data_IF_074673012611
#
_entry.id   IF_074673012611
#
_cell.length_a   1.000
_cell.length_b   1.000
_cell.length_c   1.000
_cell.angle_alpha   90.00
_cell.angle_beta   90.00
_cell.angle_gamma   90.00
#
_symmetry.space_group_name_H-M   'P 1'
#
loop_
_entity.id
_entity.type
_entity.pdbx_description
1 polymer ?
#
# COMPACT_ATOMS: atom_id res chain seq x y z
N UNK A 1 16.66 -10.12 27.20
CA UNK A 1 16.01 -10.78 25.96
C UNK A 1 14.25 -11.19 26.56
N UNK A 2 13.27 -10.97 25.81
CA UNK A 2 12.33 -11.42 26.19
C UNK A 2 11.69 -13.04 26.37
N UNK A 3 11.08 -13.44 26.87
CA UNK A 3 10.94 -14.64 27.14
C UNK A 3 9.80 -15.31 26.26
N UNK A 4 9.45 -15.44 25.09
CA UNK A 4 8.26 -15.43 24.39
C UNK A 4 8.11 -16.92 24.73
N UNK A 5 8.38 -18.08 24.99
CA UNK A 5 7.90 -19.56 25.81
C UNK A 5 6.97 -18.77 26.67
N UNK A 6 6.79 -17.86 27.29
CA UNK A 6 5.53 -17.49 28.38
C UNK A 6 4.10 -16.98 27.44
N UNK A 7 4.33 -16.68 26.66
CA UNK A 7 3.21 -15.65 25.85
C UNK A 7 2.66 -16.99 24.48
N UNK A 8 3.52 -17.32 23.60
CA UNK A 8 3.29 -18.57 22.87
C UNK A 8 3.38 -19.84 22.82
N UNK A 9 2.17 -20.41 22.52
CA UNK A 9 1.99 -21.68 22.19
C UNK A 9 2.37 -22.17 20.81
N UNK A 10 2.70 -23.56 20.54
CA UNK A 10 2.38 -24.61 19.61
C UNK A 10 0.90 -24.41 18.78
N UNK A 11 1.03 -23.74 17.83
CA UNK A 11 -0.52 -23.66 16.83
C UNK A 11 -0.44 -22.32 16.82
N UNK A 12 -0.28 -21.18 17.54
CA UNK A 12 -0.71 -19.79 17.46
C UNK A 12 -0.34 -19.06 16.45
N UNK A 13 -1.23 -18.57 15.70
CA UNK A 13 -1.20 -17.66 14.68
C UNK A 13 -0.67 -16.05 15.05
N UNK A 14 0.50 -15.89 14.59
CA UNK A 14 1.20 -14.52 15.33
C UNK A 14 0.78 -13.23 14.03
N UNK A 15 0.94 -12.12 14.62
CA UNK A 15 0.89 -11.04 13.74
C UNK A 15 1.55 -10.42 14.18
N UNK A 16 2.84 -8.69 13.45
CA UNK A 16 2.90 -8.11 14.12
C UNK A 16 2.62 -6.83 13.02
N UNK A 17 3.14 -5.38 13.48
CA UNK A 17 3.06 -3.87 13.05
C UNK A 17 4.04 -4.09 11.88
N UNK A 18 3.28 -3.96 10.70
CA UNK A 18 4.63 -3.35 9.26
C UNK A 18 5.50 -2.54 8.93
N UNK A 19 6.16 -2.44 8.29
CA UNK A 19 6.66 -1.17 7.55
C UNK A 19 7.55 -0.84 8.42
N UNK A 20 7.12 0.48 8.77
CA UNK A 20 8.34 1.18 9.43
C UNK A 20 7.82 1.31 11.27
N UNK A 21 6.79 0.83 11.65
CA UNK A 21 6.11 0.29 12.53
C UNK A 21 7.08 -1.16 12.98
N UNK A 22 7.55 -1.75 12.62
CA UNK A 22 7.84 -3.39 12.61
C UNK A 22 8.79 -3.23 13.80
N UNK A 23 8.28 -3.79 15.02
CA UNK A 23 8.86 -4.36 15.96
C UNK A 23 10.02 -5.13 16.10
N UNK A 24 11.40 -4.73 15.31
CA UNK A 24 12.01 -5.82 15.27
C UNK A 24 12.98 -6.50 16.37
N UNK A 25 12.79 -6.00 17.40
CA UNK A 25 13.21 -6.84 18.48
C UNK A 25 12.94 -7.90 19.08
N UNK A 26 11.29 -7.37 18.89
CA UNK A 26 10.16 -8.91 19.02
C UNK A 26 9.94 -9.96 17.44
N UNK A 27 10.29 -9.37 16.73
CA UNK A 27 9.92 -10.37 15.89
C UNK A 27 11.66 -11.11 15.38
N UNK A 28 12.64 -10.42 15.93
CA UNK A 28 13.93 -10.93 16.11
C UNK A 28 14.05 -12.35 17.21
N UNK A 29 13.17 -12.04 18.25
CA UNK A 29 13.50 -12.75 19.23
C UNK A 29 12.54 -13.91 19.18
N UNK A 30 11.37 -13.94 18.01
CA UNK A 30 10.38 -14.93 17.74
C UNK A 30 11.39 -15.42 16.39
N UNK A 31 12.18 -15.17 16.08
CA UNK A 31 12.58 -16.12 15.21
C UNK A 31 13.81 -16.64 15.60
N UNK A 32 14.24 -16.41 16.75
CA UNK A 32 15.14 -17.19 17.74
C UNK A 32 14.79 -18.00 18.48
N UNK A 33 13.22 -18.34 18.54
CA UNK A 33 13.01 -18.59 19.69
C UNK A 33 11.79 -20.07 19.20
N UNK A 34 11.21 -19.72 18.12
CA UNK A 34 10.57 -20.15 17.56
C UNK A 34 10.85 -21.76 17.47
N UNK A 35 11.97 -22.10 17.44
CA UNK A 35 12.36 -23.84 17.36
C UNK A 35 11.97 -24.92 18.43
N UNK A 36 12.01 -23.92 19.77
CA UNK A 36 11.66 -24.19 20.91
C UNK A 36 10.16 -23.83 21.43
N UNK A 37 9.91 -23.26 20.70
CA UNK A 37 8.03 -23.09 20.57
C UNK A 37 7.67 -24.12 19.97
N UNK A 38 7.41 -24.13 18.76
CA UNK A 38 7.05 -25.01 17.93
C UNK A 38 6.16 -24.40 16.97
N UNK A 39 5.15 -25.30 16.21
CA UNK A 39 5.04 -24.71 14.69
C UNK A 39 4.18 -23.00 15.24
N UNK A 40 4.09 -22.43 14.35
CA UNK A 40 3.62 -21.04 14.37
C UNK A 40 3.22 -20.82 13.21
N UNK A 41 2.49 -19.66 12.86
CA UNK A 41 1.88 -19.32 11.52
C UNK A 41 1.43 -17.78 11.91
N UNK A 42 2.68 -16.71 10.95
CA UNK A 42 3.23 -15.61 11.01
C UNK A 42 2.02 -15.04 10.02
N UNK A 43 0.93 -14.11 10.26
CA UNK A 43 0.54 -12.98 9.06
C UNK A 43 1.56 -11.75 8.93
N UNK A 44 2.17 -11.83 7.94
CA UNK A 44 3.27 -10.27 7.87
C UNK A 44 3.09 -9.76 6.87
N UNK A 45 2.59 -8.35 6.91
CA UNK A 45 2.40 -7.08 5.88
C UNK A 45 3.94 -6.77 5.09
N UNK A 46 3.57 -5.60 4.64
CA UNK A 46 4.94 -5.27 3.90
C UNK A 46 6.46 -5.43 4.96
N UNK A 47 7.53 -5.60 5.06
CA UNK A 47 8.51 -6.39 5.35
C UNK A 47 10.00 -5.59 5.30
N UNK A 48 10.64 -4.69 5.91
CA UNK A 48 12.02 -4.54 5.44
C UNK A 48 12.96 -5.62 6.21
N UNK A 49 12.38 -6.25 7.14
CA UNK A 49 13.52 -6.96 8.20
C UNK A 49 14.32 -8.18 6.77
N UNK A 50 15.33 -8.13 6.89
CA UNK A 50 16.01 -8.48 6.03
C UNK A 50 16.41 -10.43 7.19
N UNK A 51 16.05 -10.67 7.89
CA UNK A 51 15.92 -12.03 8.98
C UNK A 51 14.69 -12.62 8.36
N UNK A 52 14.13 -12.08 8.11
CA UNK A 52 12.47 -12.83 6.82
C UNK A 52 13.15 -13.13 5.30
N UNK A 53 14.79 -13.25 5.22
CA UNK A 53 15.11 -13.76 3.80
C UNK A 53 16.21 -14.67 3.99
N UNK A 54 16.30 -14.83 5.36
CA UNK A 54 17.48 -15.66 4.94
C UNK A 54 16.74 -17.34 5.44
N UNK A 55 17.10 -18.46 5.63
CA UNK A 55 16.73 -19.62 5.63
C UNK A 55 15.78 -19.44 7.31
N UNK A 56 14.56 -19.60 7.18
CA UNK A 56 13.54 -19.24 8.33
C UNK A 56 13.34 -20.94 8.97
N UNK A 57 13.42 -20.63 10.25
CA UNK A 57 12.86 -21.70 10.94
C UNK A 57 11.47 -23.03 10.44
N UNK A 58 11.77 -24.56 10.25
CA UNK A 58 10.95 -24.78 9.95
C UNK A 58 9.40 -25.16 10.60
N UNK A 59 9.87 -24.47 12.00
CA UNK A 59 8.71 -24.13 12.91
C UNK A 59 7.45 -23.19 12.11
N UNK A 60 7.95 -21.85 11.65
CA UNK A 60 7.59 -20.64 11.20
C UNK A 60 7.09 -21.12 9.91
N UNK A 61 5.84 -21.08 9.49
CA UNK A 61 5.17 -20.58 8.30
C UNK A 61 4.74 -19.01 7.89
N UNK A 62 4.62 -18.65 6.79
CA UNK A 62 4.62 -17.12 6.95
C UNK A 62 3.37 -17.14 5.82
N UNK A 63 2.55 -15.95 6.13
CA UNK A 63 0.92 -16.14 5.20
C UNK A 63 1.20 -14.40 5.45
N UNK A 64 0.46 -13.84 4.14
CA UNK A 64 0.83 -12.33 3.77
C UNK A 64 -0.47 -12.36 2.89
N UNK A 65 -0.91 -10.83 2.66
CA UNK A 65 -1.75 -10.21 1.60
C UNK A 65 -0.93 -9.94 0.55
N UNK A 66 0.26 -10.16 0.28
CA UNK A 66 1.16 -10.10 -0.81
C UNK A 66 2.39 -9.92 -0.85
N UNK A 67 3.68 -10.19 -1.93
CA UNK A 67 4.73 -10.27 -1.56
C UNK A 67 5.50 -9.19 -1.23
N UNK A 68 5.28 -8.55 -0.51
CA UNK A 68 5.66 -7.24 -0.52
C UNK A 68 6.52 -7.04 0.29
N UNK A 69 7.45 -5.96 -0.12
CA UNK A 69 9.07 -5.32 0.49
C UNK A 69 10.34 -7.14 0.28
N UNK A 70 10.54 -7.50 1.72
CA UNK A 70 11.57 -8.79 1.78
C UNK A 70 10.74 -10.08 1.44
N UNK A 71 9.35 -9.84 1.85
CA UNK A 71 8.56 -11.28 1.79
C UNK A 71 8.75 -11.54 -0.02
N UNK A 72 8.91 -11.18 -1.22
CA UNK A 72 8.96 -11.33 -2.13
C UNK A 72 10.49 -12.27 -2.76
N UNK A 73 11.10 -12.25 -1.79
CA UNK A 73 12.28 -13.06 -1.69
C UNK A 73 12.18 -14.54 -0.83
N UNK A 74 11.07 -14.61 -0.17
CA UNK A 74 10.70 -16.03 0.56
C UNK A 74 10.73 -16.91 -0.75
N UNK A 75 11.51 -18.47 -1.00
CA UNK A 75 11.24 -19.18 -1.15
C UNK A 75 9.62 -20.15 -1.22
N UNK A 76 9.27 -19.84 -0.62
CA UNK A 76 7.78 -20.30 0.47
C UNK A 76 7.66 -19.12 0.91
N UNK A 77 6.32 -18.60 0.07
CA UNK A 77 5.28 -17.22 0.82
C UNK A 77 3.80 -17.83 0.60
N UNK A 78 2.54 -18.09 1.05
CA UNK A 78 1.53 -18.43 1.28
C UNK A 78 1.03 -16.92 0.84
N UNK A 79 0.28 -16.22 0.04
CA UNK A 79 -0.54 -15.47 -0.17
C UNK A 79 -1.80 -15.64 0.19
N UNK A 80 -2.61 -14.56 0.99
CA UNK A 80 -4.19 -14.39 1.15
C UNK A 80 -4.48 -13.61 -0.03
N UNK A 81 -5.00 -13.54 -1.05
CA UNK A 81 -5.48 -12.95 -2.25
C UNK A 81 -7.23 -12.50 -1.59
N UNK A 82 -6.99 -10.69 -1.16
CA UNK A 82 -8.17 -9.97 -0.64
C UNK A 82 -7.49 -8.58 -1.04
N UNK A 83 -8.29 -7.82 -1.20
CA UNK A 83 -8.53 -6.47 -0.64
C UNK A 83 -8.02 -6.10 0.51
N UNK A 84 -7.39 -4.84 0.72
CA UNK A 84 -6.46 -3.95 1.95
C UNK A 84 -7.97 -3.80 2.75
N UNK A 85 -9.22 -3.30 2.39
CA UNK A 85 -10.26 -2.73 3.26
C UNK A 85 -10.37 -3.76 3.61
N UNK A 86 -10.36 -5.17 3.06
CA UNK A 86 -11.21 -6.75 3.56
C UNK A 86 -9.86 -7.17 4.83
N UNK A 87 -9.24 -6.54 5.10
CA UNK A 87 -8.50 -7.48 6.44
C UNK A 87 -8.60 -7.56 7.62
N UNK A 88 -9.61 -6.27 7.98
CA UNK A 88 -10.15 -5.72 9.54
C UNK A 88 -11.34 -7.19 9.60
N UNK A 89 -12.12 -7.96 8.48
CA UNK A 89 -13.45 -8.55 8.42
C UNK A 89 -12.39 -9.69 8.60
N UNK A 90 -11.53 -9.82 7.91
CA UNK A 90 -10.60 -11.50 7.93
C UNK A 90 -10.20 -11.92 9.18
N UNK A 91 -9.58 -10.45 9.83
CA UNK A 91 -9.15 -10.37 11.40
C UNK A 91 -10.22 -10.66 12.55
N UNK A 92 -11.71 -10.02 12.06
CA UNK A 92 -12.98 -9.89 12.84
C UNK A 92 -13.27 -11.99 12.76
N UNK A 93 -13.39 -12.82 11.53
CA UNK A 93 -14.00 -13.42 11.57
C UNK A 93 -12.87 -14.51 11.88
N UNK A 94 -11.53 -14.12 12.45
CA UNK A 94 -10.53 -14.96 12.71
C UNK A 94 -9.85 -16.20 11.57
N UNK A 95 -9.97 -15.67 10.23
CA UNK A 95 -9.38 -16.38 9.01
C UNK A 95 -7.72 -15.95 8.53
N UNK A 96 -7.65 -14.55 9.36
CA UNK A 96 -5.88 -14.61 9.62
C UNK A 96 -5.46 -15.11 10.97
N UNK A 97 -3.90 -15.10 11.45
CA UNK A 97 -3.25 -15.33 12.18
C UNK A 97 -3.70 -13.96 13.40
N UNK A 98 -4.43 -14.10 14.27
CA UNK A 98 -4.70 -13.34 15.13
C UNK A 98 -4.71 -13.71 17.02
N UNK A 99 -3.88 -14.90 17.29
CA UNK A 99 -3.68 -15.34 18.72
C UNK A 99 -2.84 -14.28 19.75
N UNK A 100 -2.24 -14.28 18.90
CA UNK A 100 -0.88 -13.37 19.40
C UNK A 100 -0.37 -11.98 18.74
N UNK A 101 -0.17 -10.96 18.75
CA UNK A 101 0.10 -9.58 18.12
C UNK A 101 1.16 -8.70 19.01
N UNK A 102 2.25 -8.36 17.73
CA UNK A 102 3.54 -7.86 18.35
C UNK A 102 3.12 -6.69 17.65
N UNK A 103 3.52 -5.37 18.38
CA UNK A 103 3.37 -3.80 18.11
C UNK A 103 4.93 -3.02 18.61
N UNK A 104 4.53 -1.83 17.77
CA UNK A 104 5.67 -0.76 18.31
C UNK A 104 4.39 0.46 18.49
N UNK A 105 5.31 1.18 19.67
CA UNK A 105 4.06 1.99 20.18
C UNK A 105 5.04 2.83 20.86
N UNK A 106 4.84 4.27 20.86
CA UNK A 106 5.15 5.53 21.90
C UNK A 106 5.17 5.01 23.53
N UNK A 107 5.77 5.85 24.61
CA UNK A 107 5.89 5.51 25.68
C UNK A 107 4.38 5.74 26.28
N UNK A 108 3.85 5.59 27.02
CA UNK A 108 2.57 6.10 27.40
C UNK A 108 2.28 7.61 27.92
N UNK A 109 1.40 7.85 27.62
CA UNK A 109 1.19 9.59 28.36
C UNK A 109 0.80 10.01 29.44
N UNK A 110 0.35 11.14 30.04
CA UNK A 110 0.01 11.44 31.43
C UNK A 110 -1.43 10.23 31.84
N UNK A 111 -2.31 9.88 30.73
CA UNK A 111 -3.54 9.15 31.24
C UNK A 111 -3.16 7.37 30.98
N UNK A 112 -1.72 7.00 31.14
CA UNK A 112 -1.21 5.64 30.88
C UNK A 112 -1.24 4.93 29.32
N UNK A 113 -2.01 6.10 28.32
CA UNK A 113 -2.29 5.40 26.94
C UNK A 113 -1.04 5.48 25.92
N UNK A 114 -0.86 4.22 25.18
CA UNK A 114 0.50 4.08 24.19
C UNK A 114 -0.23 4.73 22.95
N UNK A 115 0.42 4.98 21.81
CA UNK A 115 0.33 5.81 20.23
C UNK A 115 0.80 4.33 19.50
N UNK A 116 0.47 4.12 18.38
CA UNK A 116 0.31 2.86 17.46
C UNK A 116 1.71 3.76 16.51
N UNK A 117 1.72 5.19 16.70
CA UNK A 117 2.24 6.53 15.58
C UNK A 117 2.23 5.92 14.27
N UNK A 118 3.59 5.81 13.60
CA UNK A 118 3.77 5.15 12.10
C UNK A 118 3.04 4.03 11.49
N UNK A 119 2.21 3.48 12.50
CA UNK A 119 1.89 2.12 11.76
C UNK A 119 0.26 2.01 12.62
N UNK A 120 -0.82 2.61 11.75
CA UNK A 120 -2.51 2.16 12.69
C UNK A 120 -2.99 1.39 11.45
N UNK A 121 -3.05 1.58 10.11
CA UNK A 121 -2.93 0.89 9.09
C UNK A 121 -4.42 -0.61 9.65
N UNK A 122 -4.22 -1.69 9.27
CA UNK A 122 -4.59 -2.83 9.47
C UNK A 122 -4.53 -3.36 11.43
N UNK A 123 -3.31 -2.78 11.48
CA UNK A 123 -3.03 -3.42 12.83
C UNK A 123 -4.13 -2.41 13.80
N UNK A 124 -4.54 -1.58 13.83
CA UNK A 124 -5.67 -1.09 15.02
C UNK A 124 -7.18 -2.09 14.56
N UNK A 125 -7.18 -2.41 13.35
CA UNK A 125 -8.19 -3.41 13.28
C UNK A 125 -8.04 -4.33 13.96
N UNK A 126 -7.15 -5.13 13.85
CA UNK A 126 -6.60 -6.36 14.88
C UNK A 126 -6.35 -6.53 16.26
N UNK A 127 -6.16 -4.96 16.62
CA UNK A 127 -6.05 -5.46 18.31
C UNK A 127 -7.46 -5.93 18.89
N UNK A 128 -8.23 -5.49 18.71
CA UNK A 128 -9.91 -6.18 19.13
C UNK A 128 -9.91 -7.78 19.10
N UNK A 129 -9.23 -7.84 17.73
CA UNK A 129 -9.37 -9.70 18.07
C UNK A 129 -8.37 -10.60 18.41
N UNK A 130 -7.55 -9.87 19.04
CA UNK A 130 -5.89 -10.61 19.65
C UNK A 130 -5.68 -10.36 20.78
N UNK A 131 -5.79 -11.75 21.22
CA UNK A 131 -5.97 -11.94 22.92
C UNK A 131 -4.46 -11.97 23.27
N UNK A 132 -3.23 -11.79 22.69
CA UNK A 132 -2.14 -11.49 23.56
C UNK A 132 -1.74 -11.00 22.93
N UNK A 133 -1.30 -9.47 23.46
CA UNK A 133 -0.34 -8.61 22.94
C UNK A 133 0.96 -8.45 23.89
N UNK A 134 2.08 -8.05 22.96
CA UNK A 134 3.48 -7.91 23.25
C UNK A 134 4.01 -6.59 22.56
N UNK A 135 4.26 -5.52 23.46
CA UNK A 135 4.70 -4.32 22.61
C UNK A 135 6.08 -4.04 23.36
N UNK A 136 6.80 -3.40 21.59
CA UNK A 136 8.19 -2.19 21.79
C UNK A 136 7.74 -1.31 21.56
N UNK A 137 7.70 -0.76 23.32
CA UNK A 137 7.68 1.02 23.89
C UNK A 137 9.02 1.65 23.43
N UNK A 138 9.01 1.87 22.22
CA UNK A 138 10.19 2.62 21.85
C UNK A 138 10.27 4.21 21.72
N UNK A 139 10.87 4.84 22.28
CA UNK A 139 10.97 6.15 22.75
C UNK A 139 10.70 7.19 21.69
N UNK A 140 10.83 6.65 20.19
CA UNK A 140 11.42 7.73 18.81
C UNK A 140 9.86 7.39 18.23
N UNK A 141 9.23 6.51 18.51
CA UNK A 141 7.93 6.09 17.80
C UNK A 141 7.02 7.77 18.08
N UNK A 142 6.74 8.12 17.42
CA UNK A 142 5.68 9.34 17.43
C UNK A 142 4.41 9.11 17.68
N UNK A 143 4.03 10.22 18.46
CA UNK A 143 1.99 10.29 19.07
C UNK A 143 1.23 10.70 17.38
N UNK A 144 0.70 10.13 17.01
CA UNK A 144 0.01 10.44 15.65
C UNK A 144 -1.52 10.58 16.34
N UNK A 145 -2.32 11.99 15.15
CA UNK A 145 -3.53 12.18 15.57
C UNK A 145 -4.55 11.08 14.92
N UNK A 146 -5.63 10.86 15.34
CA UNK A 146 -6.68 9.86 14.88
C UNK A 146 -6.44 8.37 15.26
N UNK A 147 -4.92 8.08 16.10
CA UNK A 147 -5.11 6.66 16.08
C UNK A 147 -5.84 5.91 17.34
N UNK A 148 -6.27 4.80 17.73
CA UNK A 148 -6.74 4.57 18.95
C UNK A 148 -5.51 4.36 20.41
N UNK A 149 -5.62 5.03 20.88
CA UNK A 149 -4.94 5.02 22.82
C UNK A 149 -5.21 3.76 22.79
N UNK A 150 -3.88 3.16 23.10
CA UNK A 150 -3.97 1.78 23.82
C UNK A 150 -3.55 1.85 25.32
N UNK A 151 -4.02 1.31 25.87
CA UNK A 151 -4.26 1.16 27.74
C UNK A 151 -2.42 0.76 27.87
N UNK A 152 -1.58 0.95 28.05
CA UNK A 152 -0.28 -0.33 28.97
C UNK A 152 -0.41 -1.64 29.33
N UNK A 153 -1.77 -1.02 30.21
CA UNK A 153 -1.90 -2.53 30.44
C UNK A 153 -2.37 -3.05 29.59
N UNK A 154 -2.84 -3.36 28.61
CA UNK A 154 -3.74 -4.21 27.03
C UNK A 154 -2.82 -4.81 27.22
N UNK A 155 -1.02 -4.76 27.15
CA UNK A 155 0.11 -5.63 26.62
C UNK A 155 0.29 -6.55 27.63
N UNK A 156 0.47 -7.76 27.41
CA UNK A 156 0.47 -9.11 28.37
C UNK A 156 2.50 -9.19 28.62
N UNK A 157 3.50 -8.21 27.59
CA UNK A 157 4.56 -7.58 28.02
C UNK A 157 5.28 -7.29 27.40
N UNK A 158 5.83 -5.93 27.50
CA UNK A 158 6.84 -4.64 27.14
C UNK A 158 8.10 -5.18 26.92
N UNK A 159 8.83 -4.41 25.82
CA UNK A 159 10.33 -4.56 25.56
C UNK A 159 10.49 -3.23 25.20
N UNK A 160 11.82 -2.14 26.40
CA UNK A 160 11.89 -0.86 26.07
C UNK A 160 12.89 -0.73 24.85
N UNK A 161 12.87 0.03 24.01
CA UNK A 161 13.79 0.51 23.08
C UNK A 161 13.56 2.27 22.64
N UNK A 162 14.86 2.52 22.46
CA UNK A 162 15.28 3.61 21.92
C UNK A 162 15.85 3.66 20.22
N UNK A 163 15.70 2.97 19.75
CA UNK A 163 16.32 2.83 17.93
C UNK A 163 15.19 3.68 17.38
N UNK A 164 16.43 3.78 16.00
CA UNK A 164 15.58 5.05 14.98
C UNK A 164 14.40 3.84 14.49
N UNK A 165 13.43 4.39 14.09
CA UNK A 165 12.74 3.65 13.10
C UNK A 165 13.12 3.47 11.88
N UNK A 166 12.44 2.47 11.18
CA UNK A 166 12.98 2.07 9.79
C UNK A 166 12.29 3.07 8.66
N UNK A 167 13.33 3.41 7.87
CA UNK A 167 13.84 4.88 7.09
C UNK A 167 13.44 4.15 6.01
N UNK A 168 12.54 5.05 4.54
CA UNK A 168 12.39 4.77 3.11
C UNK A 168 12.76 6.35 2.83
N UNK A 169 14.52 6.52 2.33
CA UNK A 169 14.84 7.41 1.73
C UNK A 169 14.37 7.46 0.27
N UNK A 170 14.35 8.87 -0.11
CA UNK A 170 13.69 9.07 -1.24
C UNK A 170 14.62 8.94 -2.44
N UNK A 171 14.34 8.50 -3.34
CA UNK A 171 15.10 8.33 -4.59
C UNK A 171 14.69 9.23 -5.56
N UNK A 172 16.36 9.80 -6.23
CA UNK A 172 15.84 10.68 -7.79
C UNK A 172 15.46 9.93 -8.42
N UNK A 173 13.85 10.13 -9.44
CA UNK A 173 13.19 10.01 -10.59
C UNK A 173 14.44 9.94 -11.35
N UNK A 174 14.08 8.84 -12.58
CA UNK A 174 14.52 8.64 -14.24
C UNK A 174 13.63 9.61 -14.52
N UNK A 175 14.24 10.63 -15.94
CA UNK A 175 13.43 11.27 -16.57
C UNK A 175 11.98 10.28 -16.81
N UNK A 176 12.50 8.93 -17.43
CA UNK A 176 11.07 8.42 -17.58
C UNK A 176 9.56 8.70 -16.68
N UNK A 177 10.07 8.73 -15.13
CA UNK A 177 9.33 8.55 -14.52
C UNK A 177 8.59 10.49 -14.15
N UNK A 178 9.97 11.07 -14.11
CA UNK A 178 9.15 12.57 -14.88
C UNK A 178 8.28 12.98 -15.43
N UNK A 179 8.46 12.17 -16.87
CA UNK A 179 7.31 12.17 -18.06
C UNK A 179 6.28 11.49 -17.16
N UNK A 180 6.17 10.38 -16.83
CA UNK A 180 4.94 9.94 -16.38
C UNK A 180 4.27 10.86 -15.47
N UNK A 181 5.19 11.21 -14.32
CA UNK A 181 4.68 12.33 -13.30
C UNK A 181 3.83 13.53 -14.04
N UNK A 182 4.74 14.27 -15.25
CA UNK A 182 4.08 15.18 -15.89
C UNK A 182 2.50 15.24 -16.37
N UNK A 183 2.38 13.52 -16.96
CA UNK A 183 1.24 13.35 -17.52
C UNK A 183 0.16 13.13 -16.64
N UNK A 184 0.41 12.43 -15.56
CA UNK A 184 -0.58 12.50 -14.27
C UNK A 184 -0.82 13.86 -13.78
N UNK A 185 -0.11 14.28 -13.32
CA UNK A 185 -0.84 16.01 -13.29
C UNK A 185 -1.41 16.90 -13.83
N UNK A 186 -1.15 16.28 -14.80
CA UNK A 186 -2.13 17.43 -15.90
C UNK A 186 -3.81 16.74 -15.60
N UNK A 187 -3.84 15.37 -14.94
CA UNK A 187 -5.36 14.65 -14.77
C UNK A 187 -5.68 15.53 -13.48
N UNK A 188 -5.09 15.86 -12.99
CA UNK A 188 -5.41 15.94 -11.28
C UNK A 188 -5.66 17.84 -11.48
N UNK A 189 -7.09 18.04 -10.92
CA UNK A 189 -7.42 19.26 -10.51
C UNK A 189 -7.02 20.15 -9.19
N UNK A 190 -7.00 21.40 -9.63
CA UNK A 190 -7.21 21.88 -7.86
C UNK A 190 -8.16 21.81 -7.10
N UNK A 191 -7.95 21.28 -5.84
CA UNK A 191 -9.08 20.92 -4.80
C UNK A 191 -9.03 19.46 -4.88
N UNK A 192 -8.74 18.31 -5.38
CA UNK A 192 -9.26 17.07 -5.39
C UNK A 192 -8.44 16.35 -4.09
N UNK A 193 -9.22 15.60 -3.88
CA UNK A 193 -8.55 14.64 -2.88
C UNK A 193 -7.79 13.44 -3.75
N UNK A 194 -6.25 13.31 -3.27
CA UNK A 194 -5.68 12.35 -4.21
C UNK A 194 -4.99 11.34 -2.96
N UNK A 195 -5.50 10.02 -3.53
CA UNK A 195 -4.80 9.01 -2.92
C UNK A 195 -3.34 8.50 -4.02
N UNK A 196 -2.64 8.12 -2.96
CA UNK A 196 -1.50 7.78 -4.15
C UNK A 196 -0.55 6.85 -2.92
N UNK A 197 0.24 5.90 -3.53
CA UNK A 197 1.16 5.11 -2.97
C UNK A 197 2.67 5.64 -3.12
N UNK A 198 3.39 4.54 -2.44
CA UNK A 198 4.94 5.50 -2.34
C UNK A 198 5.92 4.51 -3.10
N UNK A 199 7.00 5.32 -3.24
CA UNK A 199 8.40 5.55 -4.13
C UNK A 199 8.39 5.92 -5.02
N UNK A 200 9.46 5.69 -6.01
CA UNK A 200 9.97 6.61 -6.52
C UNK A 200 9.24 7.46 -7.86
N UNK A 201 8.41 6.56 -8.42
CA UNK A 201 7.16 7.29 -9.61
C UNK A 201 5.99 8.14 -8.72
N UNK A 202 5.61 7.79 -7.27
CA UNK A 202 4.77 8.38 -6.50
C UNK A 202 5.32 9.48 -6.22
N UNK A 203 6.44 9.35 -5.29
CA UNK A 203 7.38 10.46 -4.58
C UNK A 203 7.37 11.55 -6.20
N UNK A 204 7.51 11.30 -7.47
CA UNK A 204 7.87 12.40 -8.80
C UNK A 204 6.36 12.63 -8.74
N UNK A 205 5.24 11.84 -8.86
CA UNK A 205 3.92 12.96 -9.12
C UNK A 205 3.58 13.87 -8.20
N UNK A 206 3.39 13.20 -6.68
CA UNK A 206 3.14 14.28 -5.63
C UNK A 206 4.54 15.76 -6.08
N UNK A 207 5.43 15.67 -6.30
CA UNK A 207 6.52 16.87 -7.00
C UNK A 207 5.86 17.64 -7.88
N UNK A 208 5.46 16.59 -8.86
CA UNK A 208 4.80 17.57 -10.21
C UNK A 208 3.34 18.26 -9.53
N UNK A 209 2.66 17.73 -8.71
CA UNK A 209 1.74 18.67 -8.41
C UNK A 209 2.20 19.93 -7.40
N UNK A 210 2.98 20.23 -7.63
CA UNK A 210 3.56 21.23 -7.21
C UNK A 210 3.15 23.03 -7.11
N UNK A 211 2.43 22.83 -8.24
CA UNK A 211 1.53 24.61 -8.91
C UNK A 211 0.24 24.04 -8.58
N UNK A 212 -0.26 22.79 -8.16
CA UNK A 212 -1.74 23.10 -7.64
C UNK A 212 -2.04 23.54 -6.41
N UNK A 213 -3.62 23.86 -5.96
CA UNK A 213 -3.66 24.69 -4.95
C UNK A 213 -4.98 23.84 -4.56
N UNK A 214 -5.24 23.85 -3.25
CA UNK A 214 -6.12 23.03 -2.01
C UNK A 214 -6.20 21.50 -2.33
N UNK A 215 -5.35 20.85 -2.67
CA UNK A 215 -5.40 19.63 -2.55
C UNK A 215 -5.58 18.94 -1.03
N UNK A 216 -6.40 17.65 -1.09
CA UNK A 216 -6.74 16.84 0.05
C UNK A 216 -5.92 15.54 -0.83
N UNK A 217 -5.68 14.84 1.12
CA UNK A 217 -5.07 13.92 0.81
C UNK A 217 -5.83 12.82 1.59
N UNK A 218 -6.17 11.57 0.80
CA UNK A 218 -6.87 10.15 1.25
C UNK A 218 -6.44 9.31 1.23
N UNK A 219 -5.26 8.42 2.09
CA UNK A 219 -4.22 7.37 1.48
C UNK A 219 -3.95 6.60 2.43
N UNK A 220 -3.52 5.25 2.17
CA UNK A 220 -3.20 4.14 2.68
C UNK A 220 -1.96 4.69 3.05
N UNK A 221 -1.12 5.53 2.58
CA UNK A 221 -0.10 5.89 3.17
C UNK A 221 0.64 6.86 2.98
N UNK A 222 1.71 7.84 3.95
CA UNK A 222 2.02 9.55 3.71
C UNK A 222 3.70 9.11 3.73
N UNK A 223 4.27 10.17 2.80
CA UNK A 223 5.53 10.35 2.16
C UNK A 223 6.29 11.02 2.70
N UNK A 224 7.38 11.34 2.48
CA UNK A 224 8.32 12.79 2.65
C UNK A 224 8.03 13.67 1.42
N UNK A 225 7.53 13.14 0.14
CA UNK A 225 7.04 13.88 -0.79
C UNK A 225 5.84 15.25 -0.36
N UNK A 226 4.76 14.01 -0.11
CA UNK A 226 3.30 14.96 0.55
C UNK A 226 3.70 15.43 1.83
N UNK A 227 4.91 15.52 2.65
CA UNK A 227 5.06 16.55 4.10
C UNK A 227 5.32 17.86 2.99
N UNK A 228 6.31 17.55 1.48
CA UNK A 228 6.75 18.96 1.16
C UNK A 228 6.00 19.55 0.47
N UNK A 229 4.82 18.85 0.20
CA UNK A 229 3.27 19.87 -0.48
C UNK A 229 2.95 20.22 0.86
N UNK A 230 2.72 19.98 1.81
CA UNK A 230 1.73 20.33 3.22
C UNK A 230 2.73 21.34 3.66
N UNK A 231 3.94 21.54 3.68
CA UNK A 231 4.98 22.46 3.68
C UNK A 231 5.18 23.56 2.88
N UNK A 232 4.52 23.34 1.72
CA UNK A 232 4.34 24.47 0.49
C UNK A 232 2.79 25.17 0.57
N UNK A 233 1.59 24.70 1.58
CA UNK A 233 0.50 24.81 1.47
C UNK A 233 -0.10 23.96 0.17
N UNK A 234 0.19 23.23 -0.51
CA UNK A 234 -0.36 22.52 -1.86
C UNK A 234 -1.52 21.64 -1.12
N UNK A 235 -1.05 21.30 0.14
CA UNK A 235 -1.67 19.85 0.39
C UNK A 235 -2.01 20.75 1.61
N UNK A 236 -3.65 21.42 1.35
CA UNK A 236 -4.28 22.15 2.73
C UNK A 236 -5.87 20.93 3.28
N UNK A 237 -6.23 20.09 2.87
CA UNK A 237 -7.20 19.40 2.94
C UNK A 237 -8.24 20.08 2.94
N UNK A 238 -8.41 21.38 3.04
CA UNK A 238 -9.10 22.71 2.34
C UNK A 238 -10.81 22.42 2.28
N UNK A 239 -10.43 21.26 0.88
CA UNK A 239 -11.84 21.05 0.29
C UNK A 239 -12.61 19.97 0.04
N UNK A 240 -11.71 19.05 0.94
CA UNK A 240 -12.55 17.66 1.17
C UNK A 240 -13.84 17.85 1.69
N UNK A 241 -14.74 16.59 0.95
CA UNK A 241 -16.06 16.34 1.56
C UNK A 241 -16.32 15.84 3.30
N UNK A 242 -15.08 14.94 3.75
CA UNK A 242 -14.97 14.55 4.93
C UNK A 242 -13.67 14.79 5.34
N UNK A 243 -13.54 15.30 6.68
CA UNK A 243 -12.02 15.88 7.31
C UNK A 243 -11.32 16.65 6.95
N UNK A 244 -12.52 17.76 6.49
CA UNK A 244 -12.03 19.06 5.72
C UNK A 244 -11.01 19.70 7.06
N UNK A 245 -9.26 19.95 6.37
CA UNK A 245 -8.81 20.44 6.58
C UNK A 245 -7.81 19.87 7.05
N UNK A 246 -8.00 18.01 7.13
CA UNK A 246 -6.90 17.08 7.96
C UNK A 246 -6.80 16.29 6.49
N UNK A 247 -5.29 15.71 6.79
CA UNK A 247 -5.04 14.92 5.74
C UNK A 247 -5.03 13.14 6.13
N UNK A 248 -5.77 12.63 5.43
CA UNK A 248 -6.15 10.67 6.16
C UNK A 248 -4.75 9.77 5.48
N UNK A 249 -4.19 8.63 6.40
CA UNK A 249 -3.03 8.35 6.21
C UNK A 249 -3.78 6.85 7.26
N UNK A 250 -3.16 5.34 6.42
CA UNK A 250 -3.17 4.28 7.49
C UNK A 250 -1.69 4.29 7.58
N UNK A 251 -0.41 4.79 7.41
CA UNK A 251 0.44 4.57 7.61
C UNK A 251 1.84 5.65 7.45
N UNK A 252 2.81 6.07 7.74
CA UNK A 252 3.78 6.97 7.14
C UNK A 252 5.20 5.92 6.88
N UNK A 253 5.74 6.35 5.71
CA UNK A 253 6.62 5.69 4.87
C UNK A 253 7.68 6.34 4.67
N UNK A 254 8.93 6.74 5.29
CA UNK A 254 9.56 8.34 5.17
C UNK A 254 11.02 8.37 5.61
N UNK A 255 11.58 8.77 5.89
CA UNK A 255 12.21 9.84 6.45
C UNK A 255 12.34 9.94 8.13
N UNK A 256 13.47 9.89 8.81
CA UNK A 256 13.73 10.38 10.54
C UNK A 256 12.42 11.82 10.13
N UNK A 257 12.85 12.83 9.49
CA UNK A 257 12.16 14.00 9.23
C UNK A 257 10.98 13.49 9.04
N UNK A 258 10.38 13.19 8.47
CA UNK A 258 8.72 12.97 8.82
C UNK A 258 8.30 12.61 9.89
N UNK A 259 8.67 11.82 9.83
CA UNK A 259 8.31 10.75 11.57
C UNK A 259 8.11 11.77 12.82
N UNK A 260 9.40 13.00 12.93
CA UNK A 260 9.97 13.61 13.76
C UNK A 260 8.48 14.81 13.57
N UNK A 261 8.45 15.54 12.53
CA UNK A 261 7.04 16.17 12.14
C UNK A 261 5.84 15.52 12.47
N UNK A 262 5.74 14.66 12.50
CA UNK A 262 3.82 14.42 12.35
C UNK A 262 3.35 14.92 13.22
N UNK A 263 3.50 14.64 15.25
CA UNK A 263 2.87 15.33 16.03
C UNK A 263 2.26 16.49 15.69
N UNK A 264 3.23 17.45 14.90
CA UNK A 264 2.28 18.73 14.51
C UNK A 264 1.79 18.84 13.01
N UNK A 265 1.55 18.19 12.44
CA UNK A 265 0.81 18.01 11.19
C UNK A 265 -0.28 17.79 11.17
N UNK A 266 -1.35 18.48 10.48
CA UNK A 266 -3.07 17.83 10.12
C UNK A 266 -3.11 16.82 9.59
N UNK A 267 -2.66 15.59 10.08
CA UNK A 267 -2.62 14.24 9.46
C UNK A 267 -3.27 13.56 10.36
N UNK A 268 -4.48 12.86 10.28
CA UNK A 268 -4.94 11.96 10.83
C UNK A 268 -4.53 10.41 10.56
N UNK A 269 -4.08 9.66 11.36
CA UNK A 269 -4.08 8.34 10.87
C UNK A 269 -5.12 7.38 11.76
N UNK A 270 -5.32 6.46 10.83
CA UNK A 270 -6.95 5.51 10.69
C UNK A 270 -6.88 4.63 10.35
N UNK A 271 -7.76 3.35 10.92
CA UNK A 271 -7.37 2.12 10.57
C UNK A 271 -7.74 1.77 8.74
N UNK A 272 -7.52 0.78 8.59
CA UNK A 272 -7.83 0.00 7.41
C UNK A 272 -9.31 0.03 6.72
N UNK A 273 -10.28 -0.41 8.46
CA UNK A 273 -11.58 0.06 7.90
C UNK A 273 -12.03 1.61 8.06
N UNK A 274 -11.44 2.31 7.78
CA UNK A 274 -11.52 3.72 7.55
C UNK A 274 -11.19 4.30 6.23
N UNK A 275 -10.00 4.10 5.78
CA UNK A 275 -8.88 4.37 4.35
C UNK A 275 -9.38 3.59 3.18
N UNK A 276 -9.87 2.10 4.08
CA UNK A 276 -10.12 2.17 2.61
C UNK A 276 -11.78 1.24 2.43
N UNK A 277 -12.41 1.77 3.54
CA UNK A 277 -13.44 1.44 3.73
C UNK A 277 -14.51 2.18 2.66
N UNK A 278 -15.43 1.24 1.73
CA UNK A 278 -16.04 1.86 0.75
C UNK A 278 -17.02 2.52 1.12
N UNK A 279 -17.44 2.60 2.41
CA UNK A 279 -18.96 3.47 2.74
C UNK A 279 -18.11 5.00 3.24
N UNK A 280 -16.69 5.14 3.50
CA UNK A 280 -16.07 6.03 3.58
C UNK A 280 -15.44 6.70 2.37
N UNK A 281 -14.86 6.11 1.76
CA UNK A 281 -14.39 6.63 0.43
C UNK A 281 -15.48 6.91 -0.75
N UNK A 282 -16.59 6.45 -0.75
CA UNK A 282 -17.81 6.66 -1.80
C UNK A 282 -18.72 8.36 -1.24
N UNK A 283 -17.86 8.88 -0.33
CA UNK A 283 -18.53 10.18 0.01
C UNK A 283 -17.34 11.32 -0.90
N UNK A 284 -15.72 11.02 -0.97
CA UNK A 284 -14.97 11.91 -1.32
C UNK A 284 -15.97 11.47 -3.26
N UNK A 285 -15.92 13.03 -3.67
CA UNK A 285 -16.56 12.88 -5.35
C UNK A 285 -15.15 13.59 -5.64
N UNK A 286 -14.37 14.27 -5.50
CA UNK A 286 -13.48 15.08 -6.08
C UNK A 286 -12.39 13.73 -6.12
N UNK A 287 -12.23 12.70 -5.87
CA UNK A 287 -10.91 11.91 -5.39
C UNK A 287 -10.56 10.97 -6.64
N UNK A 288 -8.93 11.42 -6.32
CA UNK A 288 -8.45 10.63 -7.87
C UNK A 288 -7.59 10.01 -7.20
N UNK A 289 -8.03 8.65 -7.75
CA UNK A 289 -6.46 7.38 -7.00
C UNK A 289 -5.49 7.33 -7.99
N UNK A 290 -4.39 7.11 -7.26
CA UNK A 290 -3.24 6.96 -8.42
C UNK A 290 -2.60 6.06 -7.96
N UNK A 291 -2.74 5.04 -8.86
CA UNK A 291 -2.03 3.58 -8.58
C UNK A 291 -0.65 3.28 -9.69
N UNK A 292 0.23 2.10 -9.28
CA UNK A 292 0.73 1.74 -10.66
C UNK A 292 0.65 0.17 -10.44
N UNK A 293 0.62 -0.64 -11.95
CA UNK A 293 1.11 -1.37 -12.21
C UNK A 293 2.18 -2.12 -12.66
N UNK A 294 2.39 -3.68 -12.85
CA UNK A 294 3.07 -4.18 -13.74
C UNK A 294 2.97 -4.69 -14.98
N UNK A 295 1.89 -4.74 -15.65
CA UNK A 295 1.28 -4.88 -16.51
C UNK A 295 -0.43 -4.69 -16.64
N UNK A 296 -0.37 -3.91 -18.24
CA UNK A 296 -2.03 -3.27 -18.49
C UNK A 296 -2.14 -4.42 -19.78
N UNK A 297 -3.79 -4.92 -20.07
CA UNK A 297 -3.79 -5.21 -21.06
C UNK A 297 -4.42 -4.46 -21.78
N UNK A 298 -4.75 -4.23 -22.85
CA UNK A 298 -5.27 -3.85 -24.71
C UNK A 298 -7.02 -3.58 -23.87
N UNK A 299 -7.48 -3.78 -23.44
CA UNK A 299 -8.65 -3.78 -22.58
C UNK A 299 -8.78 -2.63 -21.20
N UNK A 300 -7.79 -3.03 -20.77
CA UNK A 300 -7.63 -2.10 -19.31
C UNK A 300 -7.32 -2.84 -18.40
N UNK A 301 -7.34 -4.32 -18.46
CA UNK A 301 -7.32 -4.89 -17.54
C UNK A 301 -6.25 -4.62 -16.59
N UNK A 302 -6.04 -4.42 -15.20
CA UNK A 302 -4.53 -4.15 -14.53
C UNK A 302 -3.87 -5.31 -13.91
N UNK A 303 -2.55 -6.37 -13.96
CA UNK A 303 -2.19 -6.71 -13.20
C UNK A 303 -0.88 -6.11 -12.74
N UNK A 304 -0.99 -6.08 -10.94
CA UNK A 304 -0.13 -5.14 -10.29
C UNK A 304 0.65 -6.21 -9.25
N UNK A 305 0.02 -8.11 -9.21
CA UNK A 305 0.88 -9.07 -8.47
C UNK A 305 2.02 -10.10 -8.41
N UNK A 306 1.66 -10.22 -10.15
CA UNK A 306 2.92 -11.01 -10.35
C UNK A 306 4.01 -10.47 -11.24
N UNK A 307 4.94 -11.02 -10.92
CA UNK A 307 5.68 -10.88 -12.18
C UNK A 307 6.55 -12.55 -12.58
N UNK A 308 6.40 -12.94 -13.95
CA UNK A 308 7.12 -14.37 -14.31
C UNK A 308 7.01 -15.37 -13.40
N UNK A 309 5.40 -15.29 -12.92
CA UNK A 309 4.92 -16.33 -11.52
C UNK A 309 5.53 -16.16 -10.22
N UNK A 310 5.89 -14.91 -10.16
CA UNK A 310 6.07 -14.55 -8.64
C UNK A 310 5.67 -13.43 -8.17
N UNK A 311 5.05 -13.67 -7.02
CA UNK A 311 4.53 -12.47 -6.42
C UNK A 311 5.37 -11.29 -6.32
N UNK A 312 5.43 -10.40 -6.52
CA UNK A 312 6.15 -9.12 -6.79
C UNK A 312 5.24 -7.58 -6.08
N UNK A 313 3.77 -8.39 -5.69
CA UNK A 313 3.13 -7.47 -5.37
C UNK A 313 1.92 -7.82 -4.62
N UNK A 314 0.93 -7.13 -4.37
CA UNK A 314 -0.19 -7.63 -3.71
C UNK A 314 -1.72 -7.06 -4.55
N UNK A 315 -2.82 -7.57 -4.32
CA UNK A 315 -3.78 -6.69 -4.77
C UNK A 315 -4.16 -5.23 -3.88
N UNK A 316 -3.93 -5.47 -2.79
CA UNK A 316 -3.35 -4.24 -1.69
C UNK A 316 -4.52 -3.43 -1.79
N UNK A 317 -4.63 -2.28 -1.54
CA UNK A 317 -5.87 -0.82 -1.61
C UNK A 317 -6.10 -0.13 -2.52
N UNK A 318 -5.02 -0.63 -4.17
CA UNK A 318 -5.54 -0.33 -5.13
C UNK A 318 -7.28 -0.62 -5.82
N UNK A 319 -7.61 -1.39 -6.00
CA UNK A 319 -9.05 -1.86 -6.06
C UNK A 319 -9.45 -1.19 -5.09
N UNK A 320 -9.60 -1.04 -3.70
CA UNK A 320 -10.63 -0.22 -3.11
C UNK A 320 -10.70 1.11 -3.22
N UNK A 321 -9.10 2.38 -3.90
CA UNK A 321 -9.50 3.37 -3.94
C UNK A 321 -9.75 3.32 -5.69
N UNK A 322 -9.07 2.62 -6.49
CA UNK A 322 -9.75 2.91 -7.98
C UNK A 322 -11.38 2.54 -8.27
N UNK A 323 -11.93 1.90 -7.64
CA UNK A 323 -13.31 1.74 -7.27
C UNK A 323 -13.83 2.82 -6.94
N UNK A 324 -13.49 3.16 -5.52
CA UNK A 324 -14.28 4.59 -5.42
C UNK A 324 -14.21 5.52 -6.29
N UNK A 325 -12.95 6.11 -6.84
CA UNK A 325 -12.62 6.74 -8.00
C UNK A 325 -13.72 6.99 -9.13
N UNK A 326 -13.63 5.90 -9.83
CA UNK A 326 -14.40 5.42 -10.63
C UNK A 326 -16.47 5.58 -10.41
N UNK A 327 -16.30 4.92 -9.19
CA UNK A 327 -18.15 4.88 -8.86
C UNK A 327 -18.81 6.73 -8.52
N UNK A 328 -17.61 7.42 -7.84
CA UNK A 328 -18.05 8.87 -7.21
C UNK A 328 -17.87 9.98 -8.43
N UNK A 329 -17.24 9.42 -9.37
CA UNK A 329 -16.86 10.29 -10.77
C UNK A 329 -16.08 10.98 -10.72
N UNK A 330 -15.11 10.49 -10.01
CA UNK A 330 -13.50 10.76 -10.01
C UNK A 330 -12.19 10.06 -10.96
N UNK A 331 -11.16 9.84 -10.82
CA UNK A 331 -10.28 9.73 -11.47
C UNK A 331 -9.59 8.75 -11.20
N UNK A 332 -9.34 7.44 -11.72
CA UNK A 332 -8.81 6.01 -11.18
C UNK A 332 -7.74 5.85 -12.47
N UNK A 333 -6.43 6.42 -12.00
CA UNK A 333 -5.49 6.70 -12.76
C UNK A 333 -4.35 5.39 -12.53
N UNK A 334 -3.73 4.55 -13.46
CA UNK A 334 -2.65 3.56 -13.46
C UNK A 334 -1.41 4.16 -14.16
N UNK A 335 -0.52 4.68 -13.35
CA UNK A 335 0.72 5.32 -14.07
C UNK A 335 1.69 4.27 -13.67
N UNK A 336 2.64 4.04 -15.05
CA UNK A 336 3.50 2.39 -15.28
C UNK A 336 4.14 3.23 -16.39
N UNK A 337 5.71 2.72 -16.40
CA UNK A 337 6.68 2.86 -17.51
C UNK A 337 6.19 2.08 -18.66
N UNK A 338 5.95 2.45 -19.76
CA UNK A 338 5.89 1.53 -21.22
C UNK A 338 6.55 0.24 -21.00
N UNK A 339 7.64 0.06 -20.85
CA UNK A 339 8.76 -0.75 -21.26
C UNK A 339 9.61 -1.08 -19.34
N UNK A 340 9.98 -2.32 -19.21
CA UNK A 340 10.16 -2.81 -18.75
C UNK A 340 11.76 -3.90 -19.07
N UNK A 341 12.95 -3.26 -19.07
CA UNK A 341 13.92 -4.16 -19.61
C UNK A 341 14.08 -4.75 -21.19
N UNK A 342 13.08 -3.75 -22.14
CA UNK A 342 13.13 -4.08 -23.31
C UNK A 342 11.88 -5.16 -23.87
N UNK A 343 10.88 -5.32 -22.34
CA UNK A 343 9.62 -5.96 -22.24
C UNK A 343 8.59 -4.44 -22.69
N UNK A 344 7.27 -4.45 -23.49
CA UNK A 344 5.88 -4.34 -23.22
C UNK A 344 5.46 -4.68 -22.26
N UNK A 345 4.65 -3.30 -21.19
CA UNK A 345 4.35 -3.25 -19.78
C UNK A 345 3.05 -3.51 -20.32
N UNK A 346 2.35 -2.76 -21.84
CA UNK A 346 0.92 -2.79 -22.58
C UNK A 346 1.30 -3.85 -23.27
N UNK A 347 0.33 -5.23 -22.88
CA UNK A 347 -0.15 -6.47 -23.15
C UNK A 347 -1.09 -6.57 -24.08
N UNK A 348 -1.29 -7.41 -24.96
CA UNK A 348 -2.65 -7.78 -25.73
C UNK A 348 -3.38 -8.92 -24.56
N UNK A 349 -2.69 -9.34 -23.68
CA UNK A 349 -3.46 -9.85 -22.69
C UNK A 349 -2.52 -10.06 -21.28
N UNK A 350 -2.78 -10.15 -19.94
CA UNK A 350 -2.16 -10.49 -19.43
C UNK A 350 -1.65 -11.19 -18.62
N UNK A 351 -0.15 -11.44 -17.93
CA UNK A 351 0.59 -12.27 -18.25
C UNK A 351 0.01 -13.06 -17.63
N UNK A 352 -0.10 -14.71 -17.63
CA UNK A 352 -0.81 -15.70 -16.08
C UNK A 352 -1.91 -15.43 -15.94
N UNK A 353 -2.87 -14.29 -16.90
CA UNK A 353 -4.68 -13.93 -16.80
C UNK A 353 -4.69 -13.61 -15.08
N UNK A 354 -3.99 -13.04 -14.58
CA UNK A 354 -3.73 -12.73 -12.94
C UNK A 354 -4.61 -11.52 -12.81
N UNK A 355 -6.12 -10.73 -12.97
CA UNK A 355 -6.69 -9.77 -13.12
C UNK A 355 -6.24 -9.14 -11.31
N UNK A 356 -5.74 -8.14 -11.38
CA UNK A 356 -5.73 -7.15 -9.63
C UNK A 356 -6.79 -6.23 -9.72
N UNK A 357 -6.67 -4.98 -11.12
CA UNK A 357 -8.09 -4.33 -11.22
C UNK A 357 -8.71 -4.76 -12.30
N UNK A 358 -10.01 -5.34 -12.41
CA UNK A 358 -10.53 -5.20 -13.92
C UNK A 358 -11.03 -3.91 -14.04
N UNK A 359 -11.09 -3.54 -15.75
CA UNK A 359 -11.09 -3.15 -16.76
C UNK A 359 -12.58 -1.46 -16.43
N UNK A 360 -13.18 -2.36 -15.49
CA UNK A 360 -14.20 -1.17 -15.41
C UNK A 360 -13.94 -0.44 -14.28
N UNK A 361 -12.98 -0.33 -13.67
CA UNK A 361 -12.22 0.51 -12.89
C UNK A 361 -11.45 1.54 -13.00
N UNK A 362 -10.94 1.49 -14.46
CA UNK A 362 -10.11 2.01 -14.68
C UNK A 362 -10.57 3.17 -16.04
N UNK A 363 -9.87 4.10 -15.08
CA UNK A 363 -10.05 5.64 -16.26
C UNK A 363 -9.06 6.11 -17.13
N UNK A 364 -7.67 5.58 -16.55
CA UNK A 364 -6.50 6.56 -17.08
C UNK A 364 -5.57 5.38 -16.93
N UNK A 365 -4.61 5.35 -18.23
CA UNK A 365 -3.34 4.16 -18.13
C UNK A 365 -2.38 5.52 -18.48
N UNK A 366 -1.51 5.53 -17.85
CA UNK A 366 -0.40 6.74 -18.01
C UNK A 366 0.77 6.62 -18.22
N UNK A 367 2.01 6.63 -19.30
CA UNK A 367 2.72 6.27 -19.18
C UNK A 367 4.03 7.43 -19.30
N UNK A 368 4.92 6.87 -19.99
CA UNK A 368 5.57 8.35 -20.31
C UNK A 368 5.35 8.87 -22.07
N UNK A 369 4.81 8.46 -22.55
CA UNK A 369 4.64 8.80 -24.03
C UNK A 369 2.92 9.40 -23.81
N UNK A 370 2.04 9.58 -22.85
CA UNK A 370 0.72 10.20 -22.56
C UNK A 370 0.20 9.35 -21.70
N UNK A 371 -1.12 9.86 -21.92
CA UNK A 371 -2.21 8.94 -20.94
C UNK A 371 -3.24 8.68 -21.81
N UNK A 372 -3.78 7.60 -21.67
CA UNK A 372 -5.13 6.63 -22.53
C UNK A 372 -6.02 6.41 -21.31
N UNK A 373 -7.57 7.51 -22.04
CA UNK A 373 -8.40 7.71 -21.42
C UNK A 373 -9.85 6.65 -21.67
N UNK A 374 -10.05 5.46 -20.79
CA UNK A 374 -10.48 4.47 -21.11
C UNK A 374 -11.66 4.59 -20.79
N UNK A 375 -12.58 5.03 -19.59
CA UNK A 375 -14.07 5.65 -19.47
C UNK A 375 -15.11 5.94 -20.79
N UNK A 376 -15.64 4.95 -20.66
CA UNK A 376 -16.73 5.36 -21.74
C UNK A 376 -16.28 4.56 -23.44
N UNK A 377 -15.45 3.87 -23.07
CA UNK A 377 -14.62 3.55 -24.35
C UNK A 377 -15.48 2.12 -24.68
N UNK A 378 -15.48 1.71 -25.67
CA UNK A 378 -15.60 0.03 -26.29
C UNK A 378 -14.26 -0.38 -26.16
N UNK A 379 -14.13 -1.30 -26.27
CA UNK A 379 -12.98 -2.82 -26.13
C UNK A 379 -12.29 -2.15 -27.46
N UNK A 380 -12.34 -2.36 -28.64
CA UNK A 380 -11.56 -1.24 -30.15
C UNK A 380 -11.03 -0.17 -29.77
N UNK A 381 -11.94 0.98 -28.86
CA UNK A 381 -11.42 2.01 -28.55
C UNK A 381 -10.33 2.45 -27.53
N UNK A 382 -10.34 1.27 -26.57
CA UNK A 382 -9.46 0.96 -25.51
C UNK A 382 -8.41 0.32 -25.78
N UNK A 383 -8.31 -0.60 -27.20
CA UNK A 383 -6.98 -1.23 -27.66
C UNK A 383 -6.19 -0.36 -28.44
N UNK A 384 -6.59 0.79 -29.31
CA UNK A 384 -6.17 1.84 -29.93
C UNK A 384 -5.71 2.78 -29.18
N UNK A 385 -6.25 3.52 -27.86
CA UNK A 385 -5.87 4.27 -26.99
C UNK A 385 -4.83 3.57 -26.41
N UNK A 386 -4.15 2.43 -25.71
CA UNK A 386 -3.59 1.74 -25.34
C UNK A 386 -2.50 1.40 -26.27
N UNK A 387 -2.59 1.32 -27.32
CA UNK A 387 -1.00 0.97 -27.96
C UNK A 387 -0.64 2.65 -27.94
N UNK A 388 -1.49 3.50 -28.43
CA UNK A 388 -0.80 5.03 -28.55
C UNK A 388 -0.06 5.51 -27.29
N UNK A 389 0.08 4.82 -26.08
CA UNK A 389 0.81 5.02 -25.13
C UNK A 389 1.90 4.04 -24.78
N UNK A 390 1.72 3.19 -25.36
CA UNK A 390 3.05 2.49 -25.58
C UNK A 390 4.27 2.85 -25.97
N UNK A 391 4.99 1.99 -25.75
CA UNK A 391 6.63 2.36 -26.22
C UNK A 391 6.70 2.23 -28.22
N UNK A 392 6.98 3.02 -29.14
CA UNK A 392 6.94 3.15 -30.32
C UNK A 392 7.27 1.85 -30.88
N UNK A 393 8.40 1.14 -30.33
CA UNK A 393 8.91 0.10 -30.70
C UNK A 393 8.08 -1.29 -30.15
N UNK A 394 6.84 -1.25 -29.12
CA UNK A 394 6.23 -2.09 -29.33
C UNK A 394 4.75 -1.94 -29.87
N UNK A 395 4.28 -1.36 -30.55
CA UNK A 395 3.16 -1.12 -30.94
C UNK A 395 3.12 -1.84 -32.63
N UNK A 396 3.85 -1.92 -33.05
CA UNK A 396 3.74 -2.15 -34.12
C UNK A 396 3.12 -3.92 -33.80
N UNK A 397 3.68 -4.37 -32.92
CA UNK A 397 3.23 -5.93 -32.57
C UNK A 397 1.98 -5.69 -31.96
N UNK A 398 1.84 -5.22 -31.11
CA UNK A 398 0.34 -5.27 -30.02
C UNK A 398 -0.80 -4.30 -31.47
N UNK A 399 -0.14 -3.97 -32.91
CA UNK A 399 -1.61 -3.40 -33.41
C UNK A 399 -1.49 -5.42 -34.37
N UNK A 400 -0.82 -5.62 -34.38
CA UNK A 400 -0.68 -7.16 -35.24
C UNK A 400 -1.35 -7.94 -34.88
N UNK A 401 -0.93 -8.15 -33.09
CA UNK A 401 -1.42 -9.00 -32.24
C UNK A 401 -3.42 -9.01 -31.86
N UNK A 402 -3.60 -7.46 -31.78
CA UNK A 402 -5.30 -6.98 -31.83
C UNK A 402 -5.90 -7.79 -32.89
N UNK A 403 -5.58 -7.44 -34.60
CA UNK A 403 -6.03 -8.08 -35.56
C UNK A 403 -5.93 -9.41 -35.69
N UNK A 404 -5.55 -9.90 -34.91
CA UNK A 404 -5.22 -12.17 -35.27
C UNK A 404 -6.40 -12.18 -34.36
N UNK A 405 -6.39 -11.02 -32.89
CA UNK A 405 -7.56 -11.56 -32.33
C UNK A 405 -8.63 -11.22 -32.37
N UNK A 406 -9.04 -9.70 -33.14
CA UNK A 406 -10.40 -9.86 -33.94
C UNK A 406 -10.74 -10.68 -34.41
N UNK A 407 -9.95 -11.27 -35.31
CA UNK A 407 -10.04 -12.38 -36.75
C UNK A 407 -10.37 -13.54 -35.85
N UNK A 408 -9.84 -14.24 -35.17
CA UNK A 408 -10.12 -15.29 -34.00
C UNK A 408 -11.49 -15.09 -33.66
N UNK A 409 -12.04 -14.20 -32.85
CA UNK A 409 -12.93 -13.78 -32.08
C UNK A 409 -14.46 -13.89 -32.80
N UNK A 410 -14.09 -13.56 -34.47
CA UNK A 410 -15.55 -13.91 -35.62
C UNK A 410 -15.31 -14.82 -36.24
N UNK A 411 -14.45 -15.73 -35.99
CA UNK A 411 -14.62 -17.00 -36.87
C UNK A 411 -15.66 -17.87 -35.79
N UNK A 412 -16.30 -17.79 -34.76
CA UNK A 412 -17.15 -18.32 -34.28
C UNK A 412 -18.53 -17.65 -34.07
#
# INVERSE_FOLDING_TARGET
MIDLTQHIRPGDGIWWSQTSAEPTPLVHALLDQVPSIGPVRAFVGLTWNRRLTSELPDELSIVSYGGLGELRRLAHLEVVPCHYGALPRLFAERRLPCDVGFVQVSPPDSAGNCSLGVGVDYIADALDHTPVLIAEINRRMPVTLGAPKIPLSRFAAVVESDRPLLEAPDREPADVELAIARNVADLVADGDTIQIGVGTLPSAVLTALAGHQDLGLHSGMISDAALRLIDRGVLTGARKEIDPGLHVAGAALGTATLYDRLPGLPVAFRPASYTHAPQILSQLKSFVSINSAIEVDLTGQVGAELRNTTYAGAVGGQVDFSRAAAMTGGRSIIAMRADSRGESTIKTALEYGAVTTARADVDFVVTEYGAAALRGCSLGERARRMIAVAAPEHRESLEFDLEEYDLASTAE
#
